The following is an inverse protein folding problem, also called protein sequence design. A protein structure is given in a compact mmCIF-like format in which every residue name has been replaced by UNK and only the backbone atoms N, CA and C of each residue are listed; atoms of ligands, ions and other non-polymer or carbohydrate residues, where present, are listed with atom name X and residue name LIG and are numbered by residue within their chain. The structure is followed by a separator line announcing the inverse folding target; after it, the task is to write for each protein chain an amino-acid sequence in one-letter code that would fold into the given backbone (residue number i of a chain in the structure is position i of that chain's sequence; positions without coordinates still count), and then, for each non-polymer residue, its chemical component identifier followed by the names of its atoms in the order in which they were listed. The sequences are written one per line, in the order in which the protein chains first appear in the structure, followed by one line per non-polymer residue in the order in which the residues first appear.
data_IF_567312493077
#
_entry.id   IF_567312493077
#
_cell.length_a   1.000
_cell.length_b   1.000
_cell.length_c   1.000
_cell.angle_alpha   90.00
_cell.angle_beta   90.00
_cell.angle_gamma   90.00
#
_symmetry.space_group_name_H-M   'P 1'
#
loop_
_entity.id
_entity.type
_entity.pdbx_description
1 polymer ?
#
# COMPACT_ATOMS: atom_id res chain seq x y z
N UNK A 1 2.32 -5.13 -6.37
CA UNK A 1 2.75 -4.70 -7.36
C UNK A 1 1.86 -4.06 -8.69
N UNK A 2 1.61 -5.56 -9.20
CA UNK A 2 0.81 -4.94 -10.61
C UNK A 2 -0.75 -3.45 -10.39
N UNK A 3 -1.60 -4.33 -8.98
CA UNK A 3 -2.49 -3.20 -9.06
C UNK A 3 -2.34 -1.39 -8.32
N UNK A 4 -1.10 -1.32 -8.31
CA UNK A 4 -0.80 -0.42 -7.90
C UNK A 4 0.05 0.54 -9.32
N UNK A 5 0.37 0.00 -10.01
CA UNK A 5 0.86 0.18 -11.60
C UNK A 5 -0.14 0.68 -12.54
N UNK A 6 -0.98 -0.73 -12.41
CA UNK A 6 -2.90 -0.56 -13.12
C UNK A 6 -3.51 0.70 -12.60
N UNK A 7 -2.67 1.31 -12.36
CA UNK A 7 -4.03 2.17 -11.40
C UNK A 7 -2.75 3.62 -11.24
N UNK A 8 -1.87 3.92 -11.93
CA UNK A 8 -0.97 4.60 -12.15
C UNK A 8 -0.30 5.29 -10.75
N UNK A 9 -0.44 4.34 -9.97
CA UNK A 9 0.90 4.35 -8.76
C UNK A 9 2.03 3.66 -8.95
N UNK A 10 3.50 4.14 -8.78
CA UNK A 10 4.61 3.90 -8.50
C UNK A 10 4.65 2.73 -7.56
N UNK A 11 5.00 1.05 -7.27
CA UNK A 11 5.26 0.39 -6.10
C UNK A 11 7.18 0.68 -6.06
N UNK A 12 6.72 1.01 -4.94
CA UNK A 12 8.36 0.79 -4.40
C UNK A 12 9.02 -0.42 -3.99
N UNK A 13 7.80 -1.27 -3.22
CA UNK A 13 8.20 -2.59 -2.44
C UNK A 13 7.74 -2.67 -1.74
N UNK A 14 7.65 -3.91 -1.10
CA UNK A 14 7.30 -4.07 0.14
C UNK A 14 8.92 -4.27 1.48
N UNK A 15 8.68 -3.81 2.36
CA UNK A 15 9.71 -3.71 2.89
C UNK A 15 9.98 -4.27 4.29
N UNK A 16 10.41 -5.14 4.98
CA UNK A 16 10.94 -5.89 6.48
C UNK A 16 11.82 -5.38 7.14
N UNK A 17 11.62 -5.16 8.03
CA UNK A 17 12.85 -4.56 8.99
C UNK A 17 13.74 -5.85 9.39
N UNK A 18 15.33 -5.90 8.46
CA UNK A 18 15.90 -6.13 9.04
C UNK A 18 16.82 -7.05 10.01
N UNK A 19 16.12 -5.80 10.88
CA UNK A 19 16.81 -6.02 12.10
C UNK A 19 15.70 -5.21 13.11
N UNK A 20 15.34 -5.17 14.39
CA UNK A 20 14.83 -4.64 14.81
C UNK A 20 12.92 -4.93 15.11
N UNK A 21 11.77 -4.24 14.81
CA UNK A 21 10.58 -5.19 14.65
C UNK A 21 10.05 -6.01 13.59
N UNK A 22 9.71 -7.43 14.48
CA UNK A 22 9.82 -8.34 13.51
C UNK A 22 8.08 -8.53 12.73
N UNK A 23 7.15 -8.04 13.46
CA UNK A 23 5.65 -7.59 13.25
C UNK A 23 5.06 -6.76 12.52
N UNK A 24 6.30 -5.67 11.84
CA UNK A 24 5.71 -4.55 11.37
C UNK A 24 6.62 -4.74 9.62
N UNK A 25 5.54 -4.44 8.78
CA UNK A 25 6.12 -4.50 7.13
C UNK A 25 5.75 -3.45 6.78
N UNK A 26 6.45 -2.64 5.87
CA UNK A 26 5.58 -1.30 4.95
C UNK A 26 5.56 -1.54 3.69
N UNK A 27 4.86 -0.98 2.97
CA UNK A 27 4.48 -0.96 1.59
C UNK A 27 4.67 0.61 1.40
N UNK A 28 5.67 0.47 0.30
CA UNK A 28 5.83 2.20 -0.03
C UNK A 28 5.35 2.18 -1.32
N UNK A 29 4.37 3.50 -1.42
CA UNK A 29 4.04 3.62 -3.08
C UNK A 29 4.37 5.22 -3.48
N UNK A 30 4.33 5.30 -4.65
CA UNK A 30 3.97 6.95 -5.13
C UNK A 30 2.86 7.38 -6.34
N UNK A 31 2.45 8.64 -5.95
CA UNK A 31 1.23 8.60 -7.07
C UNK A 31 2.00 10.36 -7.35
N UNK A 32 1.36 10.50 -8.19
CA UNK A 32 1.60 12.11 -9.02
C UNK A 32 0.93 12.99 -7.86
N UNK A 33 0.12 12.61 -6.87
CA UNK A 33 -0.81 13.55 -6.73
C UNK A 33 -1.73 12.98 -5.31
N UNK A 34 -2.09 13.76 -4.24
CA UNK A 34 -2.99 13.32 -3.22
C UNK A 34 -4.61 12.73 -3.81
N UNK A 35 -4.76 13.53 -5.11
CA UNK A 35 -5.84 13.34 -6.01
C UNK A 35 -5.67 12.10 -6.33
N UNK A 36 -4.64 11.82 -6.91
CA UNK A 36 -4.23 10.68 -7.67
C UNK A 36 -4.66 9.43 -7.04
N UNK A 37 -4.10 9.47 -6.20
CA UNK A 37 -4.28 8.75 -4.94
C UNK A 37 -5.74 8.24 -4.58
N UNK A 38 -6.31 8.85 -4.08
CA UNK A 38 -7.71 8.97 -3.61
C UNK A 38 -8.62 8.28 -5.00
N UNK A 39 -8.50 8.49 -5.99
CA UNK A 39 -8.59 7.73 -7.22
C UNK A 39 -8.29 6.17 -7.07
N UNK A 40 -7.17 6.20 -7.04
CA UNK A 40 -6.68 4.65 -6.37
C UNK A 40 -7.43 4.04 -5.98
N UNK A 41 -7.56 4.91 -4.40
CA UNK A 41 -8.26 4.09 -3.44
C UNK A 41 -9.89 3.98 -3.28
N UNK A 42 -10.40 4.61 -4.32
CA UNK A 42 -11.83 4.57 -4.17
C UNK A 42 -12.11 3.33 -4.89
N UNK A 43 -10.83 2.42 -5.73
CA UNK A 43 -11.50 0.86 -6.06
C UNK A 43 -11.03 -0.48 -5.27
N UNK A 44 -10.76 -0.28 -3.77
CA UNK A 44 -10.78 -0.81 -2.77
C UNK A 44 -11.96 -1.29 -2.33
N UNK A 45 -12.32 -2.57 -2.60
CA UNK A 45 -13.81 -3.25 -2.17
C UNK A 45 -15.28 -3.35 -4.10
N UNK A 46 -14.47 -2.86 -5.14
CA UNK A 46 -14.92 -2.80 -6.00
C UNK A 46 -14.59 -3.49 -7.32
N UNK A 47 -12.61 -3.47 -7.04
CA UNK A 47 -12.34 -4.25 -8.34
C UNK A 47 -11.97 -5.59 -7.50
N UNK A 48 -12.48 -6.73 -8.12
CA UNK A 48 -12.35 -8.24 -7.42
C UNK A 48 -11.02 -8.62 -7.13
N UNK A 49 -9.62 -7.83 -8.33
CA UNK A 49 -8.76 -8.11 -7.54
C UNK A 49 -8.16 -7.70 -6.24
N UNK A 50 -8.36 -6.45 -5.62
CA UNK A 50 -8.85 -5.89 -4.68
C UNK A 50 -9.43 -6.40 -3.71
N UNK A 51 -10.64 -7.05 -4.02
CA UNK A 51 -11.51 -7.78 -2.91
C UNK A 51 -10.77 -9.12 -2.56
N UNK A 52 -9.97 -9.69 -3.81
CA UNK A 52 -9.10 -10.89 -3.51
C UNK A 52 -8.38 -10.71 -2.38
N UNK A 53 -7.93 -9.55 -2.70
CA UNK A 53 -6.06 -9.40 -1.29
C UNK A 53 -6.73 -8.88 -0.16
N UNK A 54 -8.07 -8.41 -0.34
CA UNK A 54 -8.68 -8.08 1.45
C UNK A 54 -8.76 -9.26 2.19
N UNK A 55 -9.82 -10.15 1.24
CA UNK A 55 -10.32 -11.70 1.27
C UNK A 55 -8.68 -12.38 2.34
N UNK A 56 -7.64 -12.29 1.66
CA UNK A 56 -6.37 -13.13 2.27
C UNK A 56 -5.90 -12.70 3.34
N UNK A 57 -6.06 -11.14 3.70
CA UNK A 57 -5.90 -10.31 4.79
C UNK A 57 -6.76 -10.56 5.99
N UNK A 58 -7.72 -11.05 5.35
CA UNK A 58 -9.29 -11.03 6.75
C UNK A 58 -9.18 -12.53 7.04
N UNK A 59 -8.71 -13.66 6.24
CA UNK A 59 -8.90 -14.84 6.69
C UNK A 59 -7.74 -15.79 7.34
N UNK A 60 -6.41 -14.56 6.90
CA UNK A 60 -5.37 -15.09 7.80
C UNK A 60 -5.10 -14.66 9.13
N UNK A 61 -6.16 -13.38 9.03
CA UNK A 61 -5.41 -12.58 10.85
C UNK A 61 -4.12 -12.45 10.55
N UNK A 62 -3.49 -12.11 9.50
CA UNK A 62 -2.00 -11.46 9.77
C UNK A 62 -1.96 -10.43 9.68
N UNK A 63 -2.67 -9.28 9.81
CA UNK A 63 -2.80 -8.03 9.85
C UNK A 63 -3.55 -7.70 10.75
N UNK A 64 -3.31 -7.53 12.46
CA UNK A 64 -3.32 -6.94 13.37
C UNK A 64 -3.59 -5.68 13.76
N UNK A 65 -3.10 -4.83 12.53
CA UNK A 65 -3.13 -3.33 13.03
C UNK A 65 -2.83 -3.24 11.13
N UNK A 66 -3.19 -2.06 10.86
CA UNK A 66 -2.78 -1.32 9.80
C UNK A 66 -2.66 0.12 9.71
N UNK A 67 -1.54 0.57 9.29
CA UNK A 67 -1.55 2.32 9.40
C UNK A 67 -1.84 3.08 8.07
N UNK A 68 -1.59 4.40 7.86
CA UNK A 68 -1.32 4.83 6.79
C UNK A 68 -0.54 6.51 6.73
N UNK A 69 0.14 6.40 5.99
CA UNK A 69 0.81 7.72 6.42
C UNK A 69 1.43 8.27 5.41
N UNK A 70 0.96 9.57 4.75
CA UNK A 70 1.84 10.43 3.49
C UNK A 70 3.07 11.23 4.01
N UNK A 71 4.14 10.83 3.42
CA UNK A 71 5.53 10.82 3.49
C UNK A 71 5.52 12.69 2.20
N UNK A 72 6.72 13.43 2.13
CA UNK A 72 7.11 13.82 1.70
C UNK A 72 8.61 13.76 1.63
N UNK A 73 9.60 14.07 0.42
CA UNK A 73 10.59 13.87 0.42
C UNK A 73 11.54 14.96 1.60
N UNK A 74 11.95 14.20 2.29
CA UNK A 74 13.16 15.19 2.99
C UNK A 74 14.06 16.46 2.37
N UNK A 75 14.57 15.95 1.22
CA UNK A 75 15.57 16.82 0.28
C UNK A 75 14.65 16.77 -1.12
N UNK A 76 15.38 17.82 -1.65
CA UNK A 76 14.78 18.21 -2.96
C UNK A 76 14.85 17.79 -3.86
N UNK A 77 14.93 17.24 -5.13
CA UNK A 77 15.19 16.68 -5.67
C UNK A 77 16.06 17.05 -6.76
#
# INVERSE_FOLDING_TARGET
MRLVAKHGGVHHGYFLPAEGASDRAEALFSFESLAAYERYRSRFGDDPEFVAADRIRDESGCVVRYERTFMRPLLPN
#
